data_IF_278570035085
#
_entry.id   IF_278570035085
#
_cell.length_a   1.000
_cell.length_b   1.000
_cell.length_c   1.000
_cell.angle_alpha   90.00
_cell.angle_beta   90.00
_cell.angle_gamma   90.00
#
_symmetry.space_group_name_H-M   'P 1'
#
loop_
_entity.id
_entity.type
_entity.pdbx_description
1 polymer ?
#
# COMPACT_ATOMS: atom_id res chain seq x y z
N UNK A 1 47.59 20.30 24.66
CA UNK A 1 45.87 20.64 24.61
C UNK A 1 44.85 19.86 24.91
N UNK A 2 45.61 18.21 24.41
CA UNK A 2 43.76 17.12 24.64
C UNK A 2 43.83 16.94 26.16
N UNK A 3 45.29 16.93 27.11
CA UNK A 3 44.79 16.26 28.16
C UNK A 3 44.02 17.94 29.21
N UNK A 4 44.11 19.09 28.75
CA UNK A 4 43.12 20.09 29.44
C UNK A 4 41.63 20.06 29.29
N UNK A 5 41.46 19.73 27.52
CA UNK A 5 40.30 19.12 27.61
C UNK A 5 39.54 17.92 28.48
N UNK A 6 40.72 16.71 28.48
CA UNK A 6 39.99 15.66 28.93
C UNK A 6 40.38 15.75 30.98
N UNK A 7 40.72 17.00 31.14
CA UNK A 7 40.77 17.22 32.84
C UNK A 7 39.64 18.46 32.62
N UNK A 8 38.76 18.98 32.39
CA UNK A 8 37.63 19.83 32.10
C UNK A 8 36.33 19.14 32.06
N UNK A 9 36.64 17.60 31.26
CA UNK A 9 34.90 17.09 31.21
C UNK A 9 35.44 16.14 32.62
N UNK A 10 36.30 15.44 33.29
CA UNK A 10 36.06 14.94 34.54
C UNK A 10 35.77 15.89 35.90
N UNK A 11 35.94 17.39 35.60
CA UNK A 11 35.38 17.83 37.32
C UNK A 11 34.68 18.53 37.00
N UNK A 12 33.31 18.06 36.49
CA UNK A 12 31.98 18.45 35.86
C UNK A 12 31.28 16.93 36.14
N UNK A 13 31.18 15.64 36.22
CA UNK A 13 31.05 14.89 35.56
C UNK A 13 29.30 14.69 35.05
N UNK A 14 28.38 15.19 35.92
CA UNK A 14 27.17 15.00 36.02
C UNK A 14 26.83 15.87 34.52
N UNK A 15 27.55 17.11 34.40
CA UNK A 15 27.18 18.47 32.87
C UNK A 15 27.29 17.40 31.64
N UNK A 16 28.41 16.77 31.99
CA UNK A 16 29.25 15.77 30.93
C UNK A 16 28.61 15.09 30.40
N UNK A 17 27.86 14.04 30.81
CA UNK A 17 26.91 12.80 30.62
C UNK A 17 25.65 13.48 30.45
N UNK A 18 24.91 14.43 31.05
CA UNK A 18 23.60 14.80 30.52
C UNK A 18 23.67 15.52 29.41
N UNK A 19 24.73 16.08 28.80
CA UNK A 19 25.12 17.12 27.32
C UNK A 19 25.37 15.65 26.60
N UNK A 20 26.10 14.86 26.88
CA UNK A 20 26.38 13.60 25.85
C UNK A 20 25.15 12.97 25.45
N UNK A 21 24.43 12.50 26.95
CA UNK A 21 22.76 11.91 26.62
C UNK A 21 22.00 12.55 25.74
N UNK A 22 21.99 14.20 25.66
CA UNK A 22 21.13 15.12 24.77
C UNK A 22 21.91 14.72 23.41
N UNK A 23 23.08 15.22 23.13
CA UNK A 23 23.68 15.19 21.91
C UNK A 23 23.53 13.21 21.19
N UNK A 24 23.25 12.34 22.01
CA UNK A 24 23.14 10.85 21.71
C UNK A 24 21.65 10.73 21.44
N UNK A 25 20.94 11.02 22.18
CA UNK A 25 19.44 11.37 21.89
C UNK A 25 19.20 12.13 20.44
N UNK A 26 19.13 12.97 20.29
CA UNK A 26 19.41 13.77 18.98
C UNK A 26 19.43 13.12 17.84
N UNK A 27 21.18 12.33 17.78
CA UNK A 27 21.36 11.74 16.59
C UNK A 27 20.49 10.22 16.62
N UNK A 28 20.42 9.67 17.69
CA UNK A 28 19.68 8.65 17.51
C UNK A 28 18.00 8.79 16.50
N UNK A 29 17.60 9.73 17.45
CA UNK A 29 16.37 10.56 16.57
C UNK A 29 16.48 10.81 14.98
N UNK A 30 17.63 11.19 14.71
CA UNK A 30 17.65 11.55 13.09
C UNK A 30 17.65 10.41 12.52
N UNK A 31 19.40 9.48 13.01
CA UNK A 31 18.66 8.25 12.51
C UNK A 31 17.68 7.42 12.07
N UNK A 32 16.65 7.20 12.85
CA UNK A 32 15.41 6.67 13.13
C UNK A 32 14.91 7.04 12.16
N UNK A 33 14.56 8.52 12.14
CA UNK A 33 13.68 8.76 11.37
C UNK A 33 14.26 8.94 9.59
N UNK A 34 15.54 9.17 9.25
CA UNK A 34 15.84 8.93 7.97
C UNK A 34 15.77 7.33 7.89
N UNK A 35 16.09 6.78 8.61
CA UNK A 35 16.13 5.34 8.36
C UNK A 35 14.06 4.55 8.19
N UNK A 36 13.55 5.46 8.74
CA UNK A 36 12.25 5.28 8.83
C UNK A 36 11.76 5.75 7.42
N UNK A 37 11.71 7.22 7.15
CA UNK A 37 11.50 7.63 5.47
C UNK A 37 11.81 6.62 4.78
N UNK A 38 13.25 6.49 4.51
CA UNK A 38 13.88 5.54 3.77
C UNK A 38 12.99 4.15 3.30
N UNK A 39 12.65 3.76 4.32
CA UNK A 39 11.95 2.58 4.57
C UNK A 39 10.68 2.36 3.99
N UNK A 40 9.94 3.87 4.27
CA UNK A 40 8.89 3.92 3.80
C UNK A 40 8.29 3.69 2.14
N UNK A 41 9.89 4.86 1.88
CA UNK A 41 9.83 5.05 0.64
C UNK A 41 10.19 4.19 -0.71
N UNK A 42 10.89 3.03 -0.03
CA UNK A 42 10.97 1.87 -0.98
C UNK A 42 10.07 0.80 -0.93
N UNK A 43 9.27 0.77 0.31
CA UNK A 43 8.56 -0.09 0.27
C UNK A 43 7.14 0.18 -0.92
N UNK A 44 7.02 2.02 -0.99
CA UNK A 44 5.83 2.42 -1.74
C UNK A 44 5.92 2.57 -3.05
N UNK A 45 7.32 2.45 -3.50
CA UNK A 45 8.26 2.68 -4.82
C UNK A 45 8.19 0.84 -4.88
N UNK A 46 8.38 0.08 -4.20
CA UNK A 46 7.85 -1.27 -4.65
C UNK A 46 6.52 -1.62 -4.67
N UNK A 47 5.78 -1.45 -3.72
CA UNK A 47 4.00 -1.57 -4.23
C UNK A 47 3.75 -1.45 -5.11
N UNK A 48 3.95 -0.08 -5.72
CA UNK A 48 3.52 0.54 -7.09
C UNK A 48 4.21 0.30 -8.31
N UNK A 49 5.39 -0.67 -8.16
CA UNK A 49 6.49 -1.06 -9.12
C UNK A 49 5.11 -2.72 -9.44
N UNK A 50 4.66 -3.25 -8.49
CA UNK A 50 3.92 -4.14 -8.43
C UNK A 50 2.65 -4.26 -9.19
N UNK A 51 1.89 -3.08 -8.98
CA UNK A 51 0.76 -3.03 -9.94
C UNK A 51 0.64 -3.57 -11.41
N UNK A 52 1.54 -3.39 -11.96
CA UNK A 52 1.76 -4.06 -13.27
C UNK A 52 1.46 -3.02 -14.12
N UNK A 53 1.43 -1.44 -13.92
CA UNK A 53 1.11 -0.86 -14.77
C UNK A 53 2.15 0.13 -15.06
N UNK A 54 2.62 0.75 -16.31
CA UNK A 54 4.36 1.44 -16.14
C UNK A 54 3.50 3.32 -16.07
N UNK A 55 1.66 3.20 -15.96
CA UNK A 55 1.92 4.79 -15.92
C UNK A 55 -0.01 4.66 -14.86
N UNK A 56 0.17 5.32 -14.10
CA UNK A 56 -1.48 5.09 -13.23
C UNK A 56 -1.96 6.57 -13.52
N UNK A 57 -2.96 7.22 -14.09
CA UNK A 57 -4.35 8.24 -14.47
C UNK A 57 -5.41 8.54 -13.19
N UNK A 58 -5.47 9.58 -13.45
CA UNK A 58 -5.85 10.02 -11.90
C UNK A 58 -6.68 11.32 -11.87
N UNK A 59 -7.88 11.80 -11.55
CA UNK A 59 -8.37 12.73 -11.63
C UNK A 59 -7.40 13.83 -11.22
N UNK A 60 -7.00 15.32 -11.15
CA UNK A 60 -6.02 16.43 -10.67
C UNK A 60 -6.09 16.36 -9.29
N UNK A 61 -7.34 16.78 -8.91
CA UNK A 61 -7.59 16.44 -6.83
C UNK A 61 -7.52 15.02 -6.45
N UNK A 62 -7.13 13.70 -7.32
CA UNK A 62 -7.25 12.46 -6.55
C UNK A 62 -5.79 12.71 -5.56
N UNK A 63 -5.83 11.94 -4.33
CA UNK A 63 -4.80 11.49 -4.04
C UNK A 63 -4.57 9.65 -3.90
N UNK A 64 -3.79 8.71 -4.58
CA UNK A 64 -3.81 7.68 -3.98
C UNK A 64 -2.78 7.10 -3.24
N UNK A 65 -2.11 8.20 -2.52
CA UNK A 65 -1.86 7.63 -1.24
C UNK A 65 -2.78 7.13 0.18
N UNK A 66 -3.78 8.66 0.25
CA UNK A 66 -5.01 8.44 1.02
C UNK A 66 -5.95 8.06 0.87
N UNK A 67 -6.78 7.54 -0.20
CA UNK A 67 -8.07 7.93 -1.44
C UNK A 67 -9.23 8.27 -0.28
N UNK A 68 -8.18 9.11 0.01
CA UNK A 68 -9.26 10.55 0.88
C UNK A 68 -10.31 11.09 0.08
N UNK A 69 -9.48 11.36 -1.20
CA UNK A 69 -10.40 12.15 -2.31
C UNK A 69 -10.43 11.47 -3.47
N UNK A 70 -11.93 11.19 -3.49
CA UNK A 70 -12.42 10.47 -4.45
C UNK A 70 -13.11 11.38 -5.27
N UNK A 71 -11.67 11.61 -6.02
CA UNK A 71 -12.19 11.81 -7.66
C UNK A 71 -12.18 11.09 -8.58
N UNK A 72 -13.56 10.94 -9.50
CA UNK A 72 -13.90 9.25 -9.78
C UNK A 72 -13.59 10.07 -11.29
N UNK A 73 -12.93 8.93 -12.42
CA UNK A 73 -13.24 8.96 -13.82
C UNK A 73 -13.84 8.39 -14.12
N UNK A 74 -14.50 8.82 -15.43
CA UNK A 74 -16.14 7.92 -16.00
C UNK A 74 -14.83 6.60 -16.50
N UNK A 75 -15.65 5.56 -16.44
CA UNK A 75 -14.90 4.01 -17.02
C UNK A 75 -14.94 4.65 -18.34
N UNK A 76 -15.61 5.30 -19.31
CA UNK A 76 -15.80 5.47 -20.18
C UNK A 76 -14.14 6.04 -21.15
N UNK A 77 -13.49 6.76 -20.27
CA UNK A 77 -12.03 6.99 -20.27
C UNK A 77 -10.91 5.86 -20.49
N UNK A 78 -11.67 4.96 -19.71
CA UNK A 78 -10.58 3.56 -20.30
C UNK A 78 -10.37 3.61 -22.18
N UNK A 79 -11.37 3.56 -22.76
CA UNK A 79 -11.62 3.44 -24.30
C UNK A 79 -10.20 4.74 -24.96
N UNK A 80 -10.52 5.78 -24.47
CA UNK A 80 -9.93 6.95 -24.78
C UNK A 80 -7.98 7.12 -24.39
N UNK A 81 -7.69 6.53 -23.39
CA UNK A 81 -6.73 5.86 -22.99
C UNK A 81 -5.81 5.14 -23.64
N UNK A 82 -6.88 3.81 -24.27
CA UNK A 82 -6.79 2.66 -24.86
C UNK A 82 -6.44 2.75 -26.41
N UNK A 83 -6.61 3.95 -26.89
CA UNK A 83 -6.53 4.91 -28.32
C UNK A 83 -5.23 5.85 -28.47
N UNK A 84 -4.50 5.82 -27.47
CA UNK A 84 -3.52 6.51 -27.49
C UNK A 84 -2.29 5.48 -28.11
N UNK A 85 -1.35 5.91 -28.92
CA UNK A 85 -0.28 5.23 -29.25
C UNK A 85 0.44 4.79 -28.40
N UNK A 86 0.74 3.82 -28.47
CA UNK A 86 1.40 3.12 -27.52
C UNK A 86 1.18 2.58 -26.17
N UNK A 87 -0.14 3.06 -25.81
CA UNK A 87 -0.85 2.04 -24.75
C UNK A 87 -1.32 0.77 -25.42
N UNK A 88 -1.03 -0.48 -24.42
CA UNK A 88 -1.46 -1.66 -25.08
C UNK A 88 -2.37 -1.95 -24.06
N UNK A 89 -2.72 -1.70 -23.04
CA UNK A 89 -4.03 -1.90 -22.55
C UNK A 89 -4.08 -1.16 -21.36
N UNK A 90 -5.29 -0.41 -20.98
CA UNK A 90 -5.68 0.19 -19.39
C UNK A 90 -7.09 -0.58 -18.69
N UNK A 91 -7.04 -0.81 -17.20
CA UNK A 91 -7.77 -1.09 -16.36
C UNK A 91 -8.13 0.37 -15.39
N UNK A 92 -9.46 -0.08 -15.46
CA UNK A 92 -10.40 0.84 -14.28
C UNK A 92 -10.01 0.44 -12.71
N UNK A 93 -9.61 1.06 -11.97
CA UNK A 93 -8.91 0.82 -10.65
C UNK A 93 -10.27 2.14 -9.55
N UNK A 94 -10.84 1.28 -8.94
CA UNK A 94 -11.52 1.89 -7.95
C UNK A 94 -11.07 1.93 -6.38
N UNK A 95 -10.61 2.71 -5.83
CA UNK A 95 -10.07 2.70 -4.65
C UNK A 95 -11.08 3.48 -3.47
N UNK A 96 -11.20 2.49 -2.41
CA UNK A 96 -12.32 2.83 -1.24
C UNK A 96 -11.49 2.77 0.19
N UNK A 97 -11.62 3.37 0.82
CA UNK A 97 -10.41 3.65 2.04
C UNK A 97 -11.75 3.01 3.26
N UNK A 98 -11.60 1.81 4.05
CA UNK A 98 -12.23 1.61 5.07
C UNK A 98 -11.76 1.62 6.14
N UNK A 99 -12.29 2.79 7.23
CA UNK A 99 -11.91 3.47 8.05
C UNK A 99 -12.00 2.72 9.54
N UNK A 100 -12.71 1.56 8.96
CA UNK A 100 -13.00 0.41 10.66
C UNK A 100 -11.92 -0.06 10.60
N UNK A 101 -10.80 -1.07 9.74
CA UNK A 101 -10.05 -1.86 9.92
C UNK A 101 -8.74 -0.89 9.38
N UNK A 102 -8.55 0.43 8.99
CA UNK A 102 -7.44 1.07 8.25
C UNK A 102 -6.90 0.35 7.00
N UNK A 103 -7.53 0.12 5.80
CA UNK A 103 -7.44 -0.32 4.46
C UNK A 103 -7.64 0.18 3.59
N UNK A 104 -7.21 -0.22 2.58
CA UNK A 104 -7.80 0.21 1.10
C UNK A 104 -7.97 -0.71 0.40
N UNK A 105 -9.38 -0.88 0.12
CA UNK A 105 -9.96 -2.29 -1.21
C UNK A 105 -9.84 -1.76 -2.54
N UNK A 106 -9.40 -2.02 -3.40
CA UNK A 106 -9.98 -1.90 -4.56
C UNK A 106 -10.86 -2.51 -5.56
N UNK A 107 -11.84 -2.11 -6.17
CA UNK A 107 -12.87 -2.44 -6.72
C UNK A 107 -11.82 -2.31 -8.54
N UNK A 108 -11.82 -3.76 -9.15
CA UNK A 108 -10.87 -4.28 -10.43
C UNK A 108 -12.21 -4.79 -11.18
N UNK A 109 -11.88 -4.28 -12.44
CA UNK A 109 -12.51 -5.62 -13.32
C UNK A 109 -11.70 -6.29 -13.84
N UNK A 110 -12.25 -7.90 -14.09
CA UNK A 110 -11.35 -9.14 -13.90
C UNK A 110 -10.49 -8.97 -15.19
N UNK A 111 -10.98 -8.89 -16.06
CA UNK A 111 -10.51 -8.85 -17.86
C UNK A 111 -9.47 -8.18 -17.99
N UNK A 112 -10.03 -6.99 -17.92
CA UNK A 112 -9.10 -5.64 -18.60
C UNK A 112 -7.33 -5.91 -16.97
N UNK A 113 -8.09 -5.89 -15.88
CA UNK A 113 -6.90 -6.20 -14.79
C UNK A 113 -5.77 -7.24 -14.97
N UNK A 114 -6.65 -8.33 -15.66
CA UNK A 114 -5.25 -9.51 -15.65
C UNK A 114 -4.79 -9.32 -17.28
N UNK A 115 -5.04 -8.71 -18.04
CA UNK A 115 -4.40 -8.00 -18.94
C UNK A 115 -2.83 -6.74 -18.84
N UNK A 116 -3.28 -6.11 -18.05
CA UNK A 116 -2.53 -5.23 -17.42
C UNK A 116 -1.58 -5.67 -16.48
N UNK A 117 -1.78 -6.64 -15.33
CA UNK A 117 -1.37 -7.10 -14.18
C UNK A 117 -1.07 -8.79 -14.54
N UNK A 118 -0.40 -8.91 -15.73
CA UNK A 118 -0.14 -10.43 -15.60
C UNK A 118 1.36 -11.11 -14.61
N UNK A 119 1.48 -10.37 -13.55
CA UNK A 119 2.55 -10.57 -12.43
C UNK A 119 1.53 -11.19 -11.16
N UNK A 120 0.57 -10.85 -11.17
CA UNK A 120 -0.43 -11.33 -9.87
C UNK A 120 -0.31 -12.87 -9.49
N UNK A 121 0.58 -13.09 -9.19
CA UNK A 121 0.59 -14.47 -8.15
C UNK A 121 0.19 -14.89 -6.88
N UNK A 122 -0.94 -15.90 -7.00
CA UNK A 122 -1.73 -16.54 -6.18
C UNK A 122 -1.09 -17.27 -5.08
N UNK A 123 -0.97 -17.67 -4.12
CA UNK A 123 -0.37 -18.51 -3.21
C UNK A 123 -1.42 -19.38 -3.02
N UNK A 124 -2.96 -19.05 -3.26
CA UNK A 124 -4.09 -20.49 -2.50
C UNK A 124 -5.05 -19.54 -3.81
N UNK A 125 -6.07 -20.37 -4.11
CA UNK A 125 -6.92 -20.05 -4.65
C UNK A 125 -7.02 -19.33 -5.99
N UNK A 126 -7.85 -18.54 -6.30
CA UNK A 126 -8.12 -17.91 -7.46
C UNK A 126 -8.86 -16.58 -7.37
N UNK A 127 -8.48 -15.28 -8.62
CA UNK A 127 -9.09 -14.34 -8.81
C UNK A 127 -10.47 -14.58 -9.03
N UNK A 128 -11.19 -13.45 -8.34
CA UNK A 128 -13.01 -13.44 -7.95
C UNK A 128 -13.47 -13.95 -9.51
N UNK A 129 -14.67 -14.50 -9.77
CA UNK A 129 -15.79 -15.40 -10.42
C UNK A 129 -16.86 -14.57 -10.66
N UNK A 130 -17.39 -14.06 -9.60
CA UNK A 130 -18.68 -13.96 -8.92
C UNK A 130 -18.79 -12.82 -8.12
N UNK A 131 -19.48 -11.69 -8.12
CA UNK A 131 -19.74 -10.47 -7.23
C UNK A 131 -19.75 -9.90 -5.82
N UNK A 132 -19.66 -11.52 -5.23
CA UNK A 132 -19.72 -11.63 -3.76
C UNK A 132 -18.29 -12.61 -3.60
N UNK A 133 -17.55 -12.51 -4.23
CA UNK A 133 -16.07 -13.48 -3.99
C UNK A 133 -14.94 -11.91 -3.58
N UNK A 134 -13.78 -12.38 -2.99
CA UNK A 134 -12.98 -11.21 -3.12
C UNK A 134 -11.43 -12.43 -2.85
N UNK A 135 -10.29 -11.27 -3.32
CA UNK A 135 -9.32 -11.78 -2.65
C UNK A 135 -8.56 -11.36 -1.83
N UNK A 136 -7.56 -11.72 -0.97
CA UNK A 136 -6.84 -11.25 -0.43
C UNK A 136 -5.03 -10.82 -0.06
N UNK A 137 -4.67 -9.90 0.44
CA UNK A 137 -2.97 -10.37 0.12
C UNK A 137 -2.77 -11.28 1.23
N UNK A 138 -1.32 -11.97 1.03
CA UNK A 138 -1.12 -12.86 2.16
C UNK A 138 -1.11 -12.29 3.98
N UNK A 139 -0.73 -11.08 4.14
CA UNK A 139 -0.19 -10.09 4.92
C UNK A 139 -1.48 -10.16 5.94
N UNK A 140 -2.85 -9.63 5.21
CA UNK A 140 -3.97 -9.42 5.58
C UNK A 140 -4.68 -10.91 5.82
N UNK A 141 -4.39 -11.88 5.30
CA UNK A 141 -4.56 -13.32 5.52
C UNK A 141 -4.00 -13.96 6.57
N UNK A 142 -2.60 -13.12 6.87
CA UNK A 142 -2.33 -13.69 8.42
C UNK A 142 -2.39 -12.37 9.39
N UNK A 143 -2.44 -11.60 9.23
CA UNK A 143 -3.16 -10.45 10.35
C UNK A 143 -4.51 -10.87 11.09
N UNK A 144 -5.16 -11.05 10.07
CA UNK A 144 -6.36 -11.68 10.60
C UNK A 144 -6.73 -13.22 10.71
N UNK A 145 -6.03 -13.80 10.00
CA UNK A 145 -6.18 -15.36 10.14
C UNK A 145 -7.36 -15.33 9.87
N UNK A 146 -7.38 -15.46 8.19
CA UNK A 146 -8.52 -15.34 7.25
C UNK A 146 -7.56 -16.55 6.10
N UNK A 147 -8.14 -17.40 5.66
CA UNK A 147 -7.71 -18.05 4.17
C UNK A 147 -8.76 -18.38 3.20
N UNK A 148 -9.07 -19.19 2.52
CA UNK A 148 -9.73 -19.34 1.13
C UNK A 148 -10.44 -20.12 1.75
N UNK A 149 -11.92 -19.82 1.38
CA UNK A 149 -13.36 -20.34 1.96
C UNK A 149 -13.50 -19.98 3.17
N UNK A 150 -13.36 -19.00 3.61
CA UNK A 150 -13.56 -17.83 4.67
C UNK A 150 -14.13 -16.86 4.26
N UNK A 151 -14.92 -16.18 5.13
CA UNK A 151 -15.53 -15.10 4.47
C UNK A 151 -15.48 -13.81 5.72
N UNK A 152 -15.30 -12.44 5.18
CA UNK A 152 -14.69 -11.31 5.21
C UNK A 152 -16.20 -10.12 4.83
N UNK A 153 -16.32 -9.92 6.03
CA UNK A 153 -17.07 -8.86 6.36
C UNK A 153 -16.65 -7.69 5.80
N UNK A 154 -16.76 -6.80 4.78
CA UNK A 154 -16.80 -5.42 4.09
C UNK A 154 -18.18 -4.21 3.56
N UNK A 155 -18.10 -3.34 4.34
CA UNK A 155 -18.89 -2.35 3.98
C UNK A 155 -20.20 -2.90 4.34
N UNK A 156 -20.37 -3.67 5.48
CA UNK A 156 -21.47 -4.12 5.97
C UNK A 156 -22.52 -5.61 4.99
N UNK A 157 -21.19 -5.93 4.30
CA UNK A 157 -21.90 -7.32 3.11
C UNK A 157 -20.50 -8.32 3.87
N UNK A 158 -21.00 -9.77 3.94
CA UNK A 158 -20.39 -10.94 3.52
C UNK A 158 -20.12 -11.19 2.07
N UNK A 159 -18.20 -11.10 1.81
CA UNK A 159 -17.73 -12.00 1.22
C UNK A 159 -16.95 -13.14 1.14
N UNK A 160 -17.19 -14.13 0.75
CA UNK A 160 -16.36 -15.33 0.50
C UNK A 160 -14.65 -14.75 -0.48
N UNK A 161 -14.03 -15.31 0.66
CA UNK A 161 -12.69 -14.94 0.06
C UNK A 161 -12.12 -16.13 -0.48
N UNK A 162 -12.26 -15.79 -1.69
CA UNK A 162 -12.01 -16.93 -3.13
C UNK A 162 -10.32 -17.75 -3.38
N UNK A 163 -9.01 -16.60 -2.53
CA UNK A 163 -8.06 -16.38 -2.97
C UNK A 163 -7.25 -15.73 -2.07
N UNK A 164 -5.99 -16.03 -2.06
CA UNK A 164 -4.69 -15.41 -1.12
C UNK A 164 -3.74 -15.06 -2.39
N UNK A 165 -3.32 -13.88 -2.88
CA UNK A 165 -2.74 -13.45 -2.97
C UNK A 165 -1.12 -13.11 -2.81
N UNK A 166 -0.15 -13.07 -3.24
CA UNK A 166 1.13 -11.97 -2.38
C UNK A 166 1.46 -10.89 -2.72
N UNK A 167 1.42 -10.85 -1.45
CA UNK A 167 1.75 -9.15 -1.28
C UNK A 167 2.68 -8.31 -1.79
N UNK A 168 2.23 -7.22 -2.72
CA UNK A 168 2.70 -6.44 -3.68
C UNK A 168 1.77 -5.05 -4.41
N UNK A 169 0.46 -6.05 -4.35
CA UNK A 169 -0.38 -4.57 -4.71
C UNK A 169 -0.54 -3.98 -3.80
N UNK A 170 -1.27 -2.61 -4.76
CA UNK A 170 -1.54 -1.42 -3.49
C UNK A 170 -2.53 -1.35 -2.41
N UNK A 171 -3.35 -2.60 -2.64
CA UNK A 171 -4.49 -2.97 -1.88
C UNK A 171 -4.24 -4.28 -1.22
N UNK A 172 -5.05 -4.17 -0.22
CA UNK A 172 -5.36 -4.94 1.01
C UNK A 172 -5.68 -6.10 0.58
N UNK A 173 -6.77 -6.03 -0.26
CA UNK A 173 -8.05 -6.67 -0.78
C UNK A 173 -8.56 -6.16 -2.05
N UNK A 174 -8.81 -7.12 -3.09
CA UNK A 174 -9.68 -7.07 -4.32
C UNK A 174 -10.68 -7.30 -4.33
N UNK A 175 -11.75 -7.13 -4.73
CA UNK A 175 -13.05 -7.32 -5.20
C UNK A 175 -13.27 -6.61 -6.59
N UNK A 176 -14.59 -7.30 -7.55
CA UNK A 176 -15.35 -6.85 -8.34
C UNK A 176 -15.40 -5.32 -8.38
N UNK A 177 -15.59 -4.83 -9.35
CA UNK A 177 -15.38 -3.27 -9.33
C UNK A 177 -17.27 -2.65 -9.14
N UNK A 178 -17.96 -3.34 -9.91
CA UNK A 178 -19.23 -3.07 -9.61
C UNK A 178 -19.75 -3.27 -8.53
N UNK A 179 -19.15 -4.07 -7.47
CA UNK A 179 -20.08 -4.44 -6.14
C UNK A 179 -19.43 -3.63 -5.00
N UNK A 180 -18.30 -2.81 -5.97
CA UNK A 180 -17.61 -1.77 -4.83
C UNK A 180 -17.54 0.07 -5.12
N UNK A 181 -18.90 0.04 -6.43
CA UNK A 181 -19.21 1.21 -6.84
C UNK A 181 -20.94 1.24 -5.95
#
# INVERSE_FOLDING_TARGET
>A
MMKHIFANLLQRPTRTVVSTLAISVGVVLILVSVGLTYGQLSDNAERTRRVGGDFMVQPPDASFIFALNSGTLPVKIQRVIEEVPGIESATPVLAKFISDKFHIVFGIDRESFQRVNSSLRFVRGRLFDRPDEVVIDTVYAKSNNLGVGDHLELLGREFLICGVFEQGTAARVLMPLETLQ
#
